data_IF_266383563769
#
_entry.id   IF_266383563769
#
_cell.length_a   1.000
_cell.length_b   1.000
_cell.length_c   1.000
_cell.angle_alpha   90.00
_cell.angle_beta   90.00
_cell.angle_gamma   90.00
#
_symmetry.space_group_name_H-M   'P 1'
#
loop_
_entity.id
_entity.type
_entity.pdbx_description
1 polymer ?
#
# COMPACT_ATOMS: atom_id res chain seq x y z
N UNK A 1 -6.25 -43.76 -74.34
CA UNK A 1 -5.86 -44.76 -73.77
C UNK A 1 -4.67 -43.10 -73.18
N UNK A 2 -4.36 -42.96 -71.85
CA UNK A 2 -3.29 -41.91 -71.96
C UNK A 2 -3.91 -42.21 -70.00
N UNK A 3 -2.35 -42.57 -69.93
CA UNK A 3 -1.55 -42.61 -68.49
C UNK A 3 -1.01 -41.57 -67.61
N UNK A 4 -1.72 -41.14 -66.69
CA UNK A 4 -1.23 -40.08 -65.75
C UNK A 4 -0.65 -40.50 -64.93
N UNK A 5 0.29 -40.42 -64.80
CA UNK A 5 1.70 -40.74 -63.78
C UNK A 5 1.49 -40.09 -62.20
N UNK A 6 0.95 -39.78 -61.46
CA UNK A 6 1.11 -39.16 -60.35
C UNK A 6 2.17 -39.05 -59.56
N UNK A 7 2.78 -37.52 -59.69
CA UNK A 7 4.60 -37.48 -59.03
C UNK A 7 3.80 -37.28 -57.75
N UNK A 8 4.24 -37.62 -56.50
CA UNK A 8 4.27 -37.18 -55.43
C UNK A 8 5.30 -36.53 -54.93
N UNK A 9 4.89 -34.95 -54.70
CA UNK A 9 5.92 -34.15 -53.84
C UNK A 9 5.82 -34.48 -52.23
N UNK A 10 7.18 -35.60 -51.95
CA UNK A 10 7.19 -35.22 -50.31
C UNK A 10 7.95 -33.60 -50.06
N UNK A 11 7.26 -32.99 -48.90
CA UNK A 11 7.61 -31.95 -48.30
C UNK A 11 8.39 -32.23 -47.13
N UNK A 12 9.90 -32.45 -47.22
CA UNK A 12 10.18 -32.54 -45.79
C UNK A 12 10.51 -31.35 -45.05
N UNK A 13 9.56 -31.24 -44.28
CA UNK A 13 9.39 -30.35 -42.84
C UNK A 13 10.79 -30.39 -42.34
N UNK A 14 11.68 -29.57 -42.22
CA UNK A 14 12.57 -29.23 -41.22
C UNK A 14 12.14 -28.53 -39.82
N UNK A 15 12.35 -29.18 -39.18
CA UNK A 15 11.55 -28.76 -37.57
C UNK A 15 12.95 -28.30 -37.24
N UNK A 16 13.12 -27.07 -37.04
CA UNK A 16 14.32 -26.01 -36.37
C UNK A 16 13.83 -26.49 -35.03
N UNK A 17 14.73 -27.52 -34.28
CA UNK A 17 14.63 -27.58 -32.63
C UNK A 17 15.36 -25.92 -31.95
N UNK A 18 14.35 -25.30 -31.22
CA UNK A 18 14.11 -24.46 -30.64
C UNK A 18 14.89 -24.66 -29.53
N UNK A 19 16.57 -24.20 -29.26
CA UNK A 19 17.20 -24.02 -27.91
C UNK A 19 16.42 -24.48 -26.38
N UNK A 20 16.73 -25.33 -25.52
CA UNK A 20 15.11 -24.86 -24.17
C UNK A 20 16.22 -24.25 -23.18
N UNK A 21 14.42 -23.12 -23.65
CA UNK A 21 14.53 -22.71 -22.26
C UNK A 21 14.99 -22.63 -21.33
N UNK A 22 16.22 -22.53 -20.87
CA UNK A 22 16.95 -22.81 -19.52
C UNK A 22 15.80 -21.72 -18.73
N UNK A 23 14.60 -22.90 -17.70
CA UNK A 23 13.85 -22.58 -16.75
C UNK A 23 15.12 -22.02 -15.82
N UNK A 24 15.57 -20.56 -15.36
CA UNK A 24 15.93 -20.85 -13.96
C UNK A 24 14.54 -21.26 -12.87
N UNK A 25 15.39 -22.50 -12.43
CA UNK A 25 14.19 -22.89 -11.31
C UNK A 25 14.47 -21.63 -9.67
N UNK A 26 13.59 -20.87 -9.84
CA UNK A 26 13.58 -20.12 -8.67
C UNK A 26 13.64 -20.95 -7.71
N UNK A 27 14.54 -21.41 -6.93
CA UNK A 27 14.56 -21.92 -5.78
C UNK A 27 13.42 -21.58 -4.73
N UNK A 28 12.73 -23.06 -5.07
CA UNK A 28 11.27 -23.01 -4.39
C UNK A 28 12.19 -22.89 -2.55
N UNK A 29 11.62 -21.85 -1.59
CA UNK A 29 11.94 -21.80 -0.18
C UNK A 29 11.74 -23.37 0.51
N UNK A 30 13.12 -23.10 0.77
CA UNK A 30 12.96 -24.59 1.82
C UNK A 30 12.08 -24.40 3.10
N UNK A 31 10.86 -25.59 2.82
CA UNK A 31 10.03 -25.64 3.85
C UNK A 31 10.72 -25.11 5.29
N UNK A 32 9.86 -24.19 5.99
CA UNK A 32 10.05 -24.17 7.07
C UNK A 32 10.15 -25.15 8.33
N UNK A 33 9.98 -26.21 7.79
CA UNK A 33 9.73 -27.85 8.54
C UNK A 33 11.08 -27.76 9.20
N UNK A 34 12.16 -27.67 8.52
CA UNK A 34 13.73 -28.27 8.55
C UNK A 34 14.29 -27.17 9.47
N UNK A 35 13.35 -25.71 9.83
CA UNK A 35 14.46 -24.66 10.65
C UNK A 35 14.64 -25.29 11.58
N UNK A 36 15.84 -24.92 12.66
CA UNK A 36 16.09 -24.99 13.86
C UNK A 36 15.13 -23.90 14.78
N UNK A 37 15.18 -24.20 15.95
CA UNK A 37 14.79 -23.58 16.92
C UNK A 37 15.56 -21.75 16.85
N UNK A 38 16.67 -21.89 16.63
CA UNK A 38 17.17 -20.74 16.48
C UNK A 38 16.97 -19.55 15.16
N UNK A 39 16.92 -20.59 14.03
CA UNK A 39 16.55 -19.73 12.29
C UNK A 39 15.08 -20.02 12.60
N UNK A 40 14.28 -19.87 13.28
CA UNK A 40 12.73 -19.65 13.28
C UNK A 40 12.42 -18.48 14.57
N UNK A 41 13.49 -18.19 15.06
CA UNK A 41 13.85 -16.65 15.87
C UNK A 41 14.51 -15.85 14.88
N UNK A 42 15.84 -15.93 14.06
CA UNK A 42 15.95 -15.41 13.54
C UNK A 42 15.47 -15.09 12.65
N UNK A 43 14.20 -15.55 11.92
CA UNK A 43 13.57 -15.09 11.29
C UNK A 43 12.45 -14.23 11.11
N UNK A 44 11.90 -13.89 12.14
CA UNK A 44 11.16 -13.04 12.66
C UNK A 44 12.30 -12.17 13.96
N UNK A 45 13.14 -11.90 13.67
CA UNK A 45 13.81 -11.18 14.61
C UNK A 45 13.96 -9.29 13.66
N UNK A 46 14.27 -9.31 12.22
CA UNK A 46 14.33 -8.23 11.88
C UNK A 46 12.71 -7.01 12.43
N UNK A 47 12.00 -7.69 12.54
CA UNK A 47 10.69 -6.86 12.91
C UNK A 47 9.85 -7.65 13.68
N UNK A 48 9.12 -6.75 14.67
CA UNK A 48 8.17 -7.55 15.50
C UNK A 48 7.45 -6.29 16.15
N UNK A 49 6.20 -6.62 16.67
CA UNK A 49 5.42 -5.67 17.64
C UNK A 49 5.69 -5.53 18.93
N UNK A 50 6.18 -4.22 19.20
CA UNK A 50 6.30 -3.95 20.52
C UNK A 50 5.08 -3.32 21.56
N UNK A 51 5.17 -2.20 22.26
CA UNK A 51 4.24 -1.70 22.97
C UNK A 51 3.54 -0.82 22.36
N UNK A 52 2.56 -1.43 22.82
CA UNK A 52 0.80 -0.27 22.31
C UNK A 52 1.11 1.28 22.69
N UNK A 53 0.59 2.03 21.72
CA UNK A 53 1.23 3.64 21.95
C UNK A 53 -0.40 4.16 21.81
N UNK A 54 -1.31 3.67 21.90
CA UNK A 54 -2.91 3.96 21.88
C UNK A 54 -2.88 4.93 23.19
N UNK A 55 -3.22 6.17 22.73
CA UNK A 55 -3.27 7.26 23.63
C UNK A 55 -4.48 6.76 24.50
N UNK A 56 -4.91 7.40 25.62
CA UNK A 56 -5.35 7.44 26.65
C UNK A 56 -6.94 8.13 26.51
N UNK A 57 -6.80 9.35 25.47
CA UNK A 57 -8.02 9.82 24.68
C UNK A 57 -6.92 10.70 23.50
N UNK A 58 -8.05 10.39 22.72
CA UNK A 58 -7.85 11.32 21.12
C UNK A 58 -7.62 13.02 21.29
N UNK A 59 -7.62 13.93 19.77
CA UNK A 59 -7.91 15.27 19.86
C UNK A 59 -8.93 15.85 20.64
N UNK A 60 -9.02 16.74 21.14
CA UNK A 60 -10.47 17.51 21.89
C UNK A 60 -11.24 16.26 22.56
N UNK A 61 -11.23 15.55 22.73
CA UNK A 61 -11.58 14.45 23.68
C UNK A 61 -12.75 13.36 22.35
N UNK A 62 -12.01 13.11 21.26
CA UNK A 62 -12.41 12.36 20.01
C UNK A 62 -12.37 10.89 20.49
N UNK A 63 -13.18 10.00 20.32
CA UNK A 63 -13.06 8.56 20.67
C UNK A 63 -12.46 7.67 19.79
N UNK A 64 -12.47 8.07 18.71
CA UNK A 64 -11.72 7.50 17.86
C UNK A 64 -11.07 7.61 16.47
N UNK A 65 -9.56 7.55 16.40
CA UNK A 65 -8.57 8.37 15.14
C UNK A 65 -9.31 7.54 13.94
N UNK A 66 -9.32 8.34 12.51
CA UNK A 66 -9.88 7.59 11.51
C UNK A 66 -8.77 8.27 10.53
N UNK A 67 -8.23 7.50 9.57
CA UNK A 67 -7.74 7.89 8.64
C UNK A 67 -8.08 6.85 7.31
N UNK A 68 -8.57 7.73 6.36
CA UNK A 68 -8.85 7.27 4.99
C UNK A 68 -7.80 7.49 4.33
N UNK A 69 -6.99 6.68 3.83
CA UNK A 69 -6.12 6.42 2.96
C UNK A 69 -5.91 5.94 1.73
N UNK A 70 -5.06 6.05 0.59
CA UNK A 70 -4.89 5.77 -0.53
C UNK A 70 -3.52 5.54 -1.14
N UNK A 71 -3.49 4.04 -1.61
CA UNK A 71 -2.20 3.63 -2.39
C UNK A 71 -2.27 3.91 -3.46
N UNK A 72 -1.42 4.76 -4.13
CA UNK A 72 -1.46 5.46 -5.35
C UNK A 72 -1.11 4.38 -6.74
N UNK A 73 -0.88 3.40 -6.64
CA UNK A 73 -0.18 2.18 -7.15
C UNK A 73 -0.15 2.68 -8.84
N UNK A 74 -1.32 2.94 -9.76
CA UNK A 74 -1.66 3.50 -11.23
C UNK A 74 -1.19 2.38 -11.70
N UNK A 75 0.10 2.48 -12.34
CA UNK A 75 0.34 1.39 -13.57
C UNK A 75 1.81 0.71 -12.93
N UNK A 76 2.52 1.83 -12.06
CA UNK A 76 3.72 1.60 -11.60
C UNK A 76 4.05 0.02 -10.69
N UNK A 77 2.51 -0.62 -10.36
CA UNK A 77 2.92 -2.08 -9.93
C UNK A 77 3.67 -2.98 -11.04
N UNK A 78 2.32 -2.70 -12.35
CA UNK A 78 2.25 -3.32 -13.74
C UNK A 78 3.76 -3.29 -14.33
N UNK A 79 3.95 -2.16 -14.29
CA UNK A 79 5.54 -1.83 -15.10
C UNK A 79 6.85 -2.01 -13.92
N UNK A 80 6.51 -2.66 -12.50
CA UNK A 80 7.80 -2.85 -11.83
C UNK A 80 7.47 -4.60 -12.34
N UNK A 81 6.19 -5.70 -12.00
CA UNK A 81 6.17 -6.70 -12.73
C UNK A 81 7.02 -7.17 -14.31
N UNK A 82 7.37 -6.14 -15.04
CA UNK A 82 7.26 -6.07 -16.47
C UNK A 82 6.06 -6.19 -17.57
N UNK A 83 5.12 -5.39 -16.95
CA UNK A 83 3.51 -6.43 -17.58
C UNK A 83 3.48 -4.57 -18.00
N UNK A 84 3.67 -4.53 -19.38
CA UNK A 84 3.22 -2.97 -20.05
C UNK A 84 2.58 -3.10 -21.23
N UNK A 85 1.74 -3.90 -20.97
CA UNK A 85 0.81 -4.27 -21.62
C UNK A 85 -0.85 -3.48 -21.60
N UNK A 86 -0.62 -2.05 -22.89
CA UNK A 86 -1.19 -0.99 -23.08
C UNK A 86 -3.02 -0.94 -22.02
N UNK A 87 -3.45 -1.89 -22.46
CA UNK A 87 -4.62 -2.23 -21.58
C UNK A 87 -4.69 -2.15 -20.49
N UNK A 88 -4.08 -3.19 -19.67
CA UNK A 88 -3.31 -3.55 -18.35
C UNK A 88 -2.83 -1.95 -18.06
N UNK A 89 -1.92 -1.41 -18.42
CA UNK A 89 -1.63 -0.27 -18.01
C UNK A 89 -2.86 0.82 -17.54
N UNK A 90 -3.79 0.75 -18.81
CA UNK A 90 -5.23 1.81 -18.49
C UNK A 90 -6.26 2.19 -17.40
N UNK A 91 -5.97 0.39 -17.11
CA UNK A 91 -6.87 -0.03 -15.29
C UNK A 91 -5.50 1.00 -14.64
N UNK A 92 -4.42 1.14 -14.69
CA UNK A 92 -3.74 2.12 -13.32
C UNK A 92 -3.72 3.29 -13.75
N UNK A 93 -3.92 3.95 -15.18
CA UNK A 93 -3.86 5.07 -15.47
C UNK A 93 -5.76 5.46 -15.20
N UNK A 94 -6.48 5.26 -15.02
CA UNK A 94 -7.94 5.18 -14.54
C UNK A 94 -7.96 5.60 -12.89
N UNK A 95 -7.19 5.39 -12.44
CA UNK A 95 -6.80 6.42 -11.18
C UNK A 95 -6.23 7.03 -10.94
N UNK A 96 -5.84 7.66 -11.70
CA UNK A 96 -5.17 9.31 -11.79
C UNK A 96 -5.99 9.87 -13.23
N UNK A 97 -6.61 9.40 -14.18
CA UNK A 97 -7.43 10.13 -14.77
C UNK A 97 -8.75 10.55 -14.10
N UNK A 98 -9.38 9.56 -14.04
CA UNK A 98 -10.83 9.53 -13.04
C UNK A 98 -11.14 9.31 -11.58
N UNK A 99 -10.18 8.41 -11.11
CA UNK A 99 -10.76 7.84 -10.02
C UNK A 99 -10.09 9.05 -8.84
N UNK A 100 -9.00 9.76 -9.10
CA UNK A 100 -8.68 10.93 -8.06
C UNK A 100 -9.50 12.05 -7.44
N UNK A 101 -10.03 12.32 -8.92
CA UNK A 101 -10.69 13.09 -9.34
C UNK A 101 -11.82 13.68 -8.48
N UNK A 102 -12.90 11.88 -8.35
CA UNK A 102 -13.75 11.93 -7.65
C UNK A 102 -13.43 11.71 -6.51
N UNK A 103 -12.82 11.08 -5.63
CA UNK A 103 -12.38 10.98 -4.25
C UNK A 103 -11.51 12.34 -3.49
N UNK A 104 -11.34 13.41 -4.36
CA UNK A 104 -10.61 14.66 -4.07
C UNK A 104 -12.61 15.78 -3.47
N UNK A 105 -13.28 15.70 -4.87
CA UNK A 105 -14.26 16.36 -4.59
C UNK A 105 -14.78 16.01 -3.41
N UNK A 106 -15.32 14.07 -3.29
CA UNK A 106 -15.39 13.49 -2.25
C UNK A 106 -15.06 13.86 -0.64
N UNK A 107 -13.77 14.16 -0.86
CA UNK A 107 -13.23 14.36 0.40
C UNK A 107 -13.32 15.98 0.46
N UNK A 108 -13.37 16.60 -0.32
CA UNK A 108 -13.70 18.56 -0.30
C UNK A 108 -15.14 18.61 0.38
N UNK A 109 -16.37 17.66 -0.33
CA UNK A 109 -17.65 17.84 0.44
C UNK A 109 -17.55 17.74 1.78
N UNK A 110 -17.05 16.46 2.16
CA UNK A 110 -17.32 16.40 3.55
C UNK A 110 -15.93 17.16 4.09
N UNK A 111 -14.99 17.87 3.98
CA UNK A 111 -14.09 19.08 4.53
C UNK A 111 -13.33 17.58 5.43
N UNK A 112 -12.72 16.75 5.23
CA UNK A 112 -11.90 15.61 5.81
C UNK A 112 -10.77 15.48 4.93
N UNK A 113 -9.74 15.41 5.89
CA UNK A 113 -8.11 15.11 5.15
C UNK A 113 -8.43 13.48 4.70
N UNK A 114 -6.76 13.47 4.00
CA UNK A 114 -6.85 12.10 3.29
C UNK A 114 -5.14 11.78 3.73
N UNK A 115 -4.65 10.45 3.66
CA UNK A 115 -3.18 10.00 2.85
C UNK A 115 -3.33 9.29 2.19
N UNK A 116 -2.07 10.02 0.97
CA UNK A 116 -2.11 9.38 0.17
C UNK A 116 -0.37 8.75 -0.18
N UNK A 117 -0.39 7.34 -0.28
CA UNK A 117 0.58 6.64 -0.53
C UNK A 117 0.70 6.80 -2.14
N UNK A 118 2.07 7.22 -2.37
CA UNK A 118 2.55 7.36 -3.95
C UNK A 118 3.95 6.91 -4.04
N UNK A 119 3.65 6.04 -5.06
CA UNK A 119 5.05 5.39 -5.20
C UNK A 119 5.70 6.23 -6.06
N UNK A 120 6.77 6.80 -6.12
CA UNK A 120 7.54 8.12 -7.23
C UNK A 120 7.97 7.95 -8.86
N UNK A 121 7.01 6.98 -9.17
CA UNK A 121 6.91 6.49 -10.65
C UNK A 121 5.37 7.24 -10.71
N UNK A 122 4.28 6.84 -10.25
CA UNK A 122 2.91 7.05 -10.24
C UNK A 122 3.19 8.85 -10.32
N UNK A 123 3.72 9.50 -9.03
CA UNK A 123 3.84 10.73 -9.34
C UNK A 123 4.69 11.59 -10.50
N UNK A 124 6.09 10.64 -10.96
CA UNK A 124 6.53 11.15 -11.92
C UNK A 124 5.45 11.30 -13.62
N UNK A 125 4.81 9.53 -13.85
CA UNK A 125 3.62 9.96 -14.85
C UNK A 125 2.51 10.94 -14.10
N UNK A 126 2.30 11.30 -13.21
CA UNK A 126 0.96 12.24 -13.14
C UNK A 126 1.24 13.25 -12.08
N UNK A 127 1.90 14.67 -12.90
CA UNK A 127 2.22 15.29 -12.08
C UNK A 127 0.70 16.63 -11.69
N UNK A 128 0.21 16.52 -12.26
CA UNK A 128 -1.10 17.12 -12.16
C UNK A 128 -2.46 16.17 -10.97
N UNK A 129 -2.09 15.20 -11.16
CA UNK A 129 -2.64 14.47 -10.11
C UNK A 129 -1.71 14.62 -8.48
N UNK A 130 -0.68 14.61 -8.44
CA UNK A 130 0.00 15.15 -7.43
C UNK A 130 0.12 16.84 -6.99
N UNK A 131 -0.24 17.63 -7.73
CA UNK A 131 -0.65 18.62 -8.16
C UNK A 131 -2.15 19.46 -7.15
N UNK A 132 -3.01 18.42 -7.86
CA UNK A 132 -4.61 18.58 -7.16
C UNK A 132 -4.92 18.18 -5.51
N UNK A 133 -3.88 16.63 -5.88
CA UNK A 133 -3.78 16.37 -4.07
C UNK A 133 -3.05 17.41 -3.37
N UNK A 134 -2.13 18.04 -3.64
CA UNK A 134 -1.93 19.24 -2.81
C UNK A 134 -2.64 20.33 -2.32
N UNK A 135 -3.29 20.60 -3.65
CA UNK A 135 -4.20 21.78 -3.60
C UNK A 135 -4.97 22.35 -2.37
N UNK A 136 -5.66 21.40 -1.92
CA UNK A 136 -5.89 21.89 -0.69
C UNK A 136 -5.51 22.23 0.74
N UNK A 137 -3.85 21.72 0.64
CA UNK A 137 -3.55 21.83 2.00
C UNK A 137 -3.40 20.51 3.05
N UNK A 138 -4.90 20.01 2.77
CA UNK A 138 -5.07 19.39 3.85
C UNK A 138 -4.57 17.75 4.01
N UNK A 139 -4.41 17.38 2.83
CA UNK A 139 -3.55 16.03 2.41
C UNK A 139 -2.22 15.92 3.05
N UNK A 140 -1.93 14.74 3.57
CA UNK A 140 -0.95 13.96 2.93
C UNK A 140 -0.45 13.59 1.99
N UNK A 141 0.76 13.37 1.97
CA UNK A 141 1.79 12.58 0.76
C UNK A 141 2.79 12.23 1.32
N UNK A 142 2.92 9.96 1.32
CA UNK A 142 3.32 9.61 1.61
C UNK A 142 4.37 8.79 0.91
N UNK A 143 5.42 8.19 1.31
CA UNK A 143 6.37 6.94 0.33
C UNK A 143 5.78 6.24 0.14
N UNK A 144 5.61 5.47 -1.75
CA UNK A 144 5.22 3.80 -1.16
C UNK A 144 6.41 3.62 -2.41
N UNK A 145 7.63 3.40 -2.08
CA UNK A 145 8.64 3.05 -2.86
C UNK A 145 8.95 3.89 -4.08
N UNK A 146 9.41 3.12 -5.08
CA UNK A 146 10.29 4.21 -6.51
C UNK A 146 8.82 3.71 -7.43
N UNK A 147 9.06 2.58 -7.48
CA UNK A 147 8.02 1.69 -8.67
C UNK A 147 6.85 1.04 -8.28
N UNK A 148 6.54 0.75 -7.03
CA UNK A 148 5.76 -0.53 -6.53
C UNK A 148 6.31 -1.57 -5.91
N UNK A 149 8.30 -1.55 -6.03
CA UNK A 149 8.71 -2.93 -6.39
C UNK A 149 8.69 -3.85 -4.83
N UNK A 150 8.60 -5.22 -5.34
CA UNK A 150 8.82 -6.36 -4.41
C UNK A 150 9.84 -5.95 -3.37
N UNK A 151 9.92 -5.31 -2.45
CA UNK A 151 11.22 -5.58 -1.50
C UNK A 151 11.40 -7.14 -0.85
N UNK A 152 10.61 -7.80 -0.41
CA UNK A 152 11.22 -9.22 -0.25
C UNK A 152 11.97 -10.04 -1.46
N UNK A 153 11.69 -9.44 -2.67
CA UNK A 153 12.84 -10.33 -3.33
C UNK A 153 13.84 -9.84 -3.92
N UNK A 154 13.86 -8.12 -3.44
CA UNK A 154 15.17 -7.81 -3.57
C UNK A 154 16.31 -8.10 -2.09
N UNK A 155 16.99 -8.81 -2.34
CA UNK A 155 18.22 -9.89 -1.75
C UNK A 155 19.58 -8.82 -1.11
N UNK A 156 19.30 -7.86 -1.73
CA UNK A 156 20.82 -7.04 -1.91
C UNK A 156 20.42 -5.31 -1.14
N UNK A 157 20.65 -5.57 0.12
CA UNK A 157 20.45 -3.84 1.06
C UNK A 157 21.20 -2.78 0.31
N UNK A 158 21.71 -3.03 -0.93
CA UNK A 158 22.43 -1.58 -0.88
C UNK A 158 21.55 -1.25 -2.30
N UNK A 159 20.69 -2.58 -2.92
CA UNK A 159 20.00 -1.88 -4.24
C UNK A 159 18.29 -1.42 -3.60
N UNK A 160 18.19 -2.19 -2.45
CA UNK A 160 17.05 -1.62 -1.93
C UNK A 160 17.36 0.06 -1.27
N UNK A 161 18.08 0.39 -0.66
CA UNK A 161 18.73 1.67 -0.49
C UNK A 161 18.27 2.64 -1.29
N UNK A 162 19.27 2.32 -2.07
CA UNK A 162 18.88 3.06 -3.69
C UNK A 162 17.84 3.53 -4.09
N UNK A 163 16.94 2.45 -4.59
CA UNK A 163 15.55 2.68 -4.77
C UNK A 163 15.14 3.55 -4.00
N UNK A 164 14.86 3.00 -2.64
CA UNK A 164 14.44 4.16 -1.39
C UNK A 164 14.66 5.32 -1.30
N UNK A 165 16.30 5.86 -1.67
CA UNK A 165 16.49 6.91 -1.79
C UNK A 165 16.53 7.76 -3.16
N UNK A 166 16.45 7.13 -4.03
CA UNK A 166 15.50 7.57 -5.27
C UNK A 166 14.21 8.02 -5.05
N UNK A 167 13.53 7.48 -4.49
CA UNK A 167 11.94 7.73 -3.98
C UNK A 167 11.58 9.32 -3.31
N UNK A 168 12.97 9.03 -2.23
CA UNK A 168 13.17 10.39 -1.37
C UNK A 168 13.27 11.11 -1.67
N UNK A 169 14.59 11.56 -3.16
CA UNK A 169 14.78 12.46 -3.62
C UNK A 169 13.92 13.13 -4.70
N UNK A 170 13.70 12.27 -5.27
CA UNK A 170 11.81 12.40 -5.94
C UNK A 170 11.21 13.36 -4.92
N UNK A 171 10.37 12.76 -4.01
CA UNK A 171 9.87 13.45 -3.41
C UNK A 171 9.98 14.53 -3.11
N UNK A 172 11.05 14.89 -2.43
CA UNK A 172 11.69 15.64 -1.77
C UNK A 172 11.83 17.11 -2.35
N UNK A 173 12.47 16.90 -3.51
CA UNK A 173 12.26 17.90 -4.89
C UNK A 173 10.86 18.35 -5.23
N UNK A 174 9.52 17.27 -5.13
CA UNK A 174 8.63 17.83 -5.87
C UNK A 174 7.84 18.71 -4.54
N UNK A 175 8.15 17.94 -3.60
CA UNK A 175 6.82 18.63 -2.09
C UNK A 175 7.61 19.96 -1.50
N UNK A 176 9.30 20.08 -1.94
CA UNK A 176 10.08 20.94 -1.28
C UNK A 176 10.35 20.46 0.42
N UNK A 177 9.97 19.17 0.65
CA UNK A 177 10.49 18.54 1.74
C UNK A 177 10.12 17.12 1.64
N UNK A 178 11.22 16.21 2.67
CA UNK A 178 11.08 14.97 2.77
C UNK A 178 9.52 14.42 3.40
N UNK A 179 8.69 13.75 2.76
CA UNK A 179 7.92 13.03 3.67
C UNK A 179 7.92 12.85 4.76
N UNK A 180 7.21 12.44 5.79
CA UNK A 180 7.82 11.50 6.89
C UNK A 180 6.63 10.20 7.01
N UNK A 181 6.03 10.12 6.33
CA UNK A 181 5.11 8.34 6.63
C UNK A 181 5.71 8.32 5.09
N UNK A 182 6.30 6.18 5.31
CA UNK A 182 5.92 5.48 5.10
C UNK A 182 5.63 4.47 4.59
N UNK A 183 5.06 3.43 3.70
CA UNK A 183 3.95 2.27 3.22
C UNK A 183 4.79 1.83 2.50
N UNK A 184 5.06 0.45 2.97
CA UNK A 184 5.72 -0.46 1.99
C UNK A 184 4.90 -0.89 0.93
N UNK A 185 5.18 -0.77 -0.54
CA UNK A 185 4.52 -1.78 -1.40
C UNK A 185 4.02 -3.21 -1.19
N UNK A 186 3.18 -3.35 -1.68
CA UNK A 186 2.04 -4.32 -0.94
C UNK A 186 1.92 -4.87 0.40
N UNK A 187 2.45 -4.01 1.17
CA UNK A 187 2.94 -3.98 2.69
C UNK A 187 3.60 -5.48 3.20
N UNK A 188 4.74 -5.28 2.35
CA UNK A 188 5.33 -6.46 2.31
C UNK A 188 7.14 -5.59 2.44
N UNK A 189 8.12 -6.10 3.83
CA UNK A 189 9.07 -5.80 4.03
C UNK A 189 10.26 -6.89 3.82
N UNK A 190 11.48 -6.42 3.29
CA UNK A 190 12.31 -7.08 2.90
C UNK A 190 12.70 -7.19 4.84
N UNK A 191 13.87 -7.79 4.73
CA UNK A 191 14.69 -7.70 5.88
C UNK A 191 15.55 -6.65 6.66
N UNK A 192 15.60 -5.89 5.55
CA UNK A 192 16.25 -4.64 5.76
C UNK A 192 15.06 -3.42 5.72
N UNK A 193 14.45 -3.23 5.45
CA UNK A 193 13.08 -2.06 4.99
C UNK A 193 13.27 -1.34 6.03
N UNK A 194 12.91 -2.00 7.43
CA UNK A 194 12.29 -0.90 8.55
C UNK A 194 13.66 -0.37 9.22
N UNK A 195 15.16 -0.69 8.82
CA UNK A 195 16.33 -0.11 9.00
C UNK A 195 16.45 0.72 8.51
N UNK A 196 16.40 0.88 6.70
CA UNK A 196 16.97 1.61 6.08
C UNK A 196 15.24 2.59 5.90
N UNK A 197 14.27 2.60 6.56
CA UNK A 197 13.48 3.54 6.89
C UNK A 197 13.79 4.36 7.93
N UNK A 198 14.37 4.01 8.59
CA UNK A 198 14.29 4.57 10.57
C UNK A 198 16.01 5.50 10.21
N UNK A 199 16.93 4.50 9.07
CA UNK A 199 17.99 5.55 8.76
C UNK A 199 17.67 6.73 7.83
N UNK A 200 16.91 7.04 7.21
CA UNK A 200 16.37 7.70 6.58
C UNK A 200 15.53 8.55 6.76
N UNK A 201 15.10 8.42 7.88
CA UNK A 201 14.55 9.52 8.70
C UNK A 201 12.55 10.04 8.67
N UNK A 202 12.17 8.78 8.04
CA UNK A 202 10.76 8.32 8.24
C UNK A 202 10.64 8.35 10.00
N UNK A 203 9.13 8.70 10.19
CA UNK A 203 9.05 8.54 11.62
C UNK A 203 7.73 8.02 11.86
N UNK A 204 7.00 7.67 11.08
CA UNK A 204 5.87 6.10 11.35
C UNK A 204 5.86 5.37 9.69
N UNK A 205 5.94 3.87 9.96
CA UNK A 205 5.47 3.48 9.24
C UNK A 205 3.74 3.19 8.77
N UNK A 206 2.86 2.56 8.11
CA UNK A 206 2.01 1.86 7.87
C UNK A 206 2.01 0.48 6.97
N UNK A 207 2.50 -0.36 7.68
CA UNK A 207 2.35 -1.43 6.74
C UNK A 207 1.98 -2.79 7.04
N UNK A 208 2.77 -2.65 8.53
CA UNK A 208 2.35 -3.84 9.45
C UNK A 208 1.06 -4.31 10.19
N UNK A 209 0.78 -5.26 10.04
CA UNK A 209 -0.79 -5.73 11.11
C UNK A 209 -0.76 -6.36 12.03
N UNK A 210 0.52 -6.17 13.06
CA UNK A 210 0.36 -7.10 14.29
C UNK A 210 -0.74 -6.90 15.51
N UNK A 211 -1.47 -5.44 15.49
CA UNK A 211 -2.60 -5.59 16.21
C UNK A 211 -3.38 -4.31 15.68
N UNK A 212 -4.56 -4.03 15.89
CA UNK A 212 -5.28 -2.97 15.43
C UNK A 212 -5.24 -1.68 15.93
N UNK A 213 -4.20 -1.36 16.54
CA UNK A 213 -4.06 -0.13 17.33
C UNK A 213 -2.42 0.18 17.07
N UNK A 214 -2.47 1.25 17.28
CA UNK A 214 -0.90 1.96 17.12
C UNK A 214 0.23 1.75 18.35
N UNK A 215 1.32 1.09 17.50
CA UNK A 215 2.51 0.21 18.75
C UNK A 215 3.49 0.94 18.00
N UNK A 216 4.60 0.38 18.93
CA UNK A 216 5.96 0.58 18.33
C UNK A 216 6.53 -0.88 17.67
N UNK A 217 7.50 -0.04 16.52
CA UNK A 217 8.38 -1.36 15.92
C UNK A 217 9.52 -2.45 16.74
N UNK A 218 9.89 -3.36 17.09
CA UNK A 218 11.33 -3.19 17.59
C UNK A 218 11.82 -4.31 16.60
N UNK A 219 13.17 -4.35 16.28
CA UNK A 219 14.43 -4.50 15.66
C UNK A 219 15.11 -5.83 16.18
N UNK A 220 15.00 -6.71 16.45
CA UNK A 220 15.92 -7.70 16.92
C UNK A 220 16.02 -7.57 18.47
N UNK A 221 14.80 -7.41 19.12
CA UNK A 221 14.27 -7.24 20.31
C UNK A 221 15.03 -5.88 20.73
N UNK A 222 15.35 -4.93 20.08
CA UNK A 222 15.20 -3.13 20.94
C UNK A 222 13.97 -2.20 20.02
N UNK A 223 13.66 -1.85 21.57
CA UNK A 223 12.77 -0.76 20.55
C UNK A 223 12.85 0.35 19.39
N UNK A 224 12.28 0.94 18.45
CA UNK A 224 13.17 1.59 17.21
C UNK A 224 12.75 3.16 17.65
N UNK A 225 11.33 2.93 17.62
CA UNK A 225 10.95 4.48 18.15
C UNK A 225 10.08 5.05 17.20
N UNK A 226 9.88 3.50 16.23
CA UNK A 226 8.96 3.90 14.74
C UNK A 226 7.69 3.61 15.11
N UNK A 227 6.80 4.33 15.15
CA UNK A 227 5.48 4.47 15.13
C UNK A 227 4.94 3.65 14.06
N UNK A 228 4.34 2.49 14.20
CA UNK A 228 3.31 1.76 13.24
C UNK A 228 1.80 2.20 13.50
N UNK A 229 1.31 3.10 12.10
CA UNK A 229 -0.07 2.49 12.00
C UNK A 229 -0.90 1.32 11.32
N UNK A 230 -1.12 0.76 12.03
CA UNK A 230 -1.15 -0.52 11.23
C UNK A 230 -2.38 -0.64 9.93
N UNK A 231 -2.35 -1.48 8.98
CA UNK A 231 -2.96 -1.70 8.39
C UNK A 231 -3.70 -3.20 8.48
N UNK A 232 -4.73 -3.63 7.43
CA UNK A 232 -5.47 -5.02 7.49
C UNK A 232 -5.83 -5.50 6.23
N UNK A 233 -5.69 -6.51 6.08
CA UNK A 233 -6.40 -6.70 4.16
C UNK A 233 -7.55 -6.95 5.03
N UNK A 234 -8.65 -7.19 5.82
CA UNK A 234 -9.90 -6.45 5.95
C UNK A 234 -10.11 -5.05 5.56
N UNK A 235 -9.39 -4.53 5.85
CA UNK A 235 -9.81 -2.89 5.69
C UNK A 235 -8.96 -1.83 4.47
N UNK A 236 -8.95 -3.30 3.32
CA UNK A 236 -8.29 -3.29 2.08
C UNK A 236 -9.36 -3.52 1.10
N UNK A 237 -9.77 -2.21 0.40
CA UNK A 237 -10.40 -2.43 -0.96
C UNK A 237 -9.87 -3.32 -2.12
N UNK A 238 -8.68 -3.49 -2.75
CA UNK A 238 -7.81 -4.31 -3.65
C UNK A 238 -7.77 -5.87 -3.17
N UNK A 239 -7.58 -6.72 -2.32
CA UNK A 239 -8.14 -7.87 -2.19
C UNK A 239 -9.68 -8.28 -2.49
N UNK A 240 -10.94 -7.36 -2.17
CA UNK A 240 -12.07 -7.85 -2.24
C UNK A 240 -12.59 -7.22 -3.79
N UNK A 241 -11.97 -6.57 -4.84
CA UNK A 241 -12.38 -6.32 -6.13
C UNK A 241 -11.53 -6.10 -7.41
N UNK A 242 -10.29 -6.73 -6.76
CA UNK A 242 -9.69 -7.34 -7.82
C UNK A 242 -9.25 -9.30 -8.15
N UNK A 243 -9.54 -10.00 -6.99
CA UNK A 243 -9.58 -11.21 -7.26
C UNK A 243 -10.04 -11.75 -8.60
N UNK A 244 -9.40 -12.91 -9.01
CA UNK A 244 -10.30 -13.66 -10.16
C UNK A 244 -11.59 -14.45 -9.86
N UNK A 245 -12.82 -13.86 -9.78
CA UNK A 245 -14.14 -14.39 -9.43
C UNK A 245 -14.88 -13.76 -10.20
N UNK A 246 -16.22 -13.44 -9.53
CA UNK A 246 -17.64 -13.23 -9.08
C UNK A 246 -17.32 -11.68 -8.28
N UNK A 247 -17.11 -10.34 -8.74
CA UNK A 247 -17.03 -9.04 -8.00
C UNK A 247 -18.08 -9.09 -6.60
N UNK A 248 -17.50 -9.37 -5.71
CA UNK A 248 -18.67 -8.74 -4.74
C UNK A 248 -19.83 -7.59 -4.63
N UNK A 249 -20.79 -7.39 -3.83
CA UNK A 249 -21.38 -6.57 -3.97
C UNK A 249 -20.55 -5.16 -3.06
N UNK A 250 -20.39 -4.14 -3.78
CA UNK A 250 -19.57 -3.00 -2.69
C UNK A 250 -20.57 -2.78 -1.40
N UNK A 251 -21.73 -2.87 -1.48
CA UNK A 251 -22.58 -3.14 -0.13
C UNK A 251 -22.00 -3.61 0.78
N UNK A 252 -22.18 -5.05 0.32
CA UNK A 252 -21.24 -6.10 1.12
C UNK A 252 -20.13 -5.74 1.69
N UNK A 253 -19.00 -5.41 1.34
CA UNK A 253 -17.59 -4.84 1.79
C UNK A 253 -17.79 -3.73 2.28
N UNK A 254 -18.55 -2.76 2.25
CA UNK A 254 -19.04 -1.22 2.84
C UNK A 254 -19.31 -1.66 4.15
N UNK A 255 -20.25 -2.77 3.83
CA UNK A 255 -20.87 -2.74 5.46
C UNK A 255 -19.53 -3.83 6.31
N UNK A 256 -18.75 -4.90 6.15
CA UNK A 256 -17.44 -5.00 6.69
C UNK A 256 -16.87 -3.71 7.00
N UNK A 257 -16.33 -2.89 6.55
CA UNK A 257 -15.55 -1.36 6.41
C UNK A 257 -16.93 -0.57 7.83
N UNK A 258 -17.56 -1.15 7.63
CA UNK A 258 -18.14 -0.12 8.73
C UNK A 258 -18.67 -0.88 10.19
N UNK A 259 -18.69 -2.09 9.73
CA UNK A 259 -18.65 -2.68 11.27
C UNK A 259 -17.17 -2.57 12.06
N UNK A 260 -15.78 -2.71 11.31
CA UNK A 260 -14.45 -2.53 11.74
C UNK A 260 -14.73 -1.34 12.54
N UNK A 261 -15.19 -0.12 11.82
CA UNK A 261 -15.27 1.46 12.43
C UNK A 261 -15.78 1.38 13.54
N UNK A 262 -17.32 0.87 13.46
CA UNK A 262 -18.11 0.67 14.68
C UNK A 262 -17.60 0.30 16.05
N UNK A 263 -16.36 -1.29 15.73
CA UNK A 263 -15.69 -1.72 16.98
C UNK A 263 -14.61 -1.00 17.16
N UNK A 264 -13.75 -0.17 16.14
CA UNK A 264 -12.73 0.82 16.68
C UNK A 264 -13.32 1.83 17.34
N UNK A 265 -14.43 2.69 17.55
CA UNK A 265 -15.13 3.44 17.98
C UNK A 265 -15.55 3.10 19.25
N UNK A 266 -15.90 1.91 19.58
CA UNK A 266 -16.05 1.44 20.91
C UNK A 266 -15.02 1.33 21.95
N UNK A 267 -13.95 0.87 21.16
CA UNK A 267 -12.67 0.03 22.18
C UNK A 267 -11.87 1.45 22.02
N UNK A 268 -12.10 3.11 21.58
CA UNK A 268 -11.81 3.79 21.44
C UNK A 268 -10.36 4.29 20.71
N UNK A 269 -10.03 3.32 19.45
CA UNK A 269 -8.77 3.28 18.92
C UNK A 269 -8.56 3.61 17.88
N UNK A 270 -8.35 2.87 16.72
CA UNK A 270 -7.66 4.01 15.27
C UNK A 270 -8.61 3.04 14.39
N UNK A 271 -8.95 3.56 13.19
CA UNK A 271 -9.66 3.17 12.27
C UNK A 271 -8.46 3.72 11.04
N UNK A 272 -8.02 2.64 10.21
CA UNK A 272 -7.35 3.00 8.87
C UNK A 272 -8.10 2.20 7.51
N UNK A 273 -8.49 2.78 7.02
CA UNK A 273 -9.06 2.62 5.74
C UNK A 273 -8.31 2.72 4.63
N UNK A 274 -7.98 1.21 3.77
CA UNK A 274 -6.91 1.95 2.63
C UNK A 274 -7.43 1.36 1.37
N UNK A 275 -7.53 2.10 0.19
CA UNK A 275 -8.12 2.49 -0.76
C UNK A 275 -7.45 2.54 -2.08
N UNK A 276 -7.60 2.05 -3.19
CA UNK A 276 -7.10 2.08 -4.47
C UNK A 276 -7.96 3.29 -5.41
N UNK A 277 -7.45 4.38 -5.72
CA UNK A 277 -8.19 4.86 -6.66
C UNK A 277 -9.13 4.37 -7.96
N UNK A 278 -7.78 3.50 -8.31
CA UNK A 278 -8.37 2.48 -9.65
C UNK A 278 -9.53 1.38 -9.15
N UNK A 279 -9.67 1.16 -7.91
CA UNK A 279 -10.59 0.63 -7.19
C UNK A 279 -11.75 0.91 -6.76
N UNK A 280 -11.40 2.03 -5.46
CA UNK A 280 -12.56 2.28 -5.04
C UNK A 280 -13.42 3.55 -5.77
N UNK A 281 -12.47 4.56 -6.20
CA UNK A 281 -12.63 5.55 -7.33
C UNK A 281 -13.95 5.63 -8.64
N UNK A 282 -14.36 3.87 -8.78
CA UNK A 282 -15.35 3.75 -9.70
C UNK A 282 -16.88 3.97 -9.35
N UNK A 283 -17.62 4.36 -10.24
CA UNK A 283 -18.45 5.20 -9.82
C UNK A 283 -19.70 4.14 -8.88
N UNK A 284 -19.90 3.43 -8.58
CA UNK A 284 -20.49 2.37 -7.80
C UNK A 284 -20.05 1.88 -6.50
N UNK A 285 -18.78 2.10 -6.77
CA UNK A 285 -18.07 2.39 -5.10
C UNK A 285 -17.89 3.30 -3.95
N UNK A 286 -17.68 5.04 -5.17
CA UNK A 286 -17.62 5.78 -4.77
C UNK A 286 -18.68 6.55 -3.50
N UNK A 287 -19.97 5.65 -3.83
CA UNK A 287 -20.95 6.11 -3.61
C UNK A 287 -21.03 5.72 -2.15
N UNK A 288 -20.50 4.39 -1.99
CA UNK A 288 -20.81 3.54 -0.53
C UNK A 288 -19.51 4.25 0.40
N UNK A 289 -18.41 4.45 -0.35
CA UNK A 289 -17.58 5.36 0.55
C UNK A 289 -18.22 6.92 1.00
N UNK A 290 -18.76 7.30 -0.15
CA UNK A 290 -19.44 9.01 0.55
C UNK A 290 -20.49 8.39 1.74
N UNK A 291 -21.30 7.42 1.53
CA UNK A 291 -22.38 6.92 2.57
C UNK A 291 -20.94 6.67 3.51
N UNK A 292 -20.61 5.97 4.18
CA UNK A 292 -19.61 5.59 5.20
C UNK A 292 -19.05 6.69 5.96
N UNK A 293 -18.43 7.76 5.00
CA UNK A 293 -17.93 8.89 5.74
C UNK A 293 -19.05 9.98 6.31
N UNK A 294 -19.97 9.75 5.45
CA UNK A 294 -21.55 10.18 6.14
C UNK A 294 -21.95 10.09 7.88
N UNK A 295 -21.91 8.36 7.70
CA UNK A 295 -21.95 7.89 8.71
C UNK A 295 -21.48 7.66 9.97
N UNK A 296 -19.89 7.89 9.27
CA UNK A 296 -19.02 8.20 10.66
C UNK A 296 -18.89 9.33 11.21
N UNK A 297 -19.15 10.55 10.32
CA UNK A 297 -19.58 12.03 10.41
C UNK A 297 -20.54 12.24 11.50
N UNK A 298 -21.71 11.13 11.68
CA UNK A 298 -23.21 11.08 12.30
C UNK A 298 -22.78 10.78 13.55
N UNK A 299 -21.09 10.36 14.14
CA UNK A 299 -20.61 9.80 15.11
C UNK A 299 -20.62 10.86 15.75
N UNK A 300 -20.75 11.32 17.10
CA UNK A 300 -19.88 12.47 18.13
C UNK A 300 -18.32 11.45 18.34
N UNK A 301 -17.21 12.50 18.67
CA UNK A 301 -16.10 11.74 18.44
C UNK A 301 -15.21 11.54 17.69
N UNK A 302 -15.52 11.37 16.52
CA UNK A 302 -14.53 11.50 15.20
C UNK A 302 -13.88 11.84 15.24
N UNK A 303 -12.40 11.69 14.93
CA UNK A 303 -11.38 12.56 14.55
C UNK A 303 -10.78 12.35 13.31
N UNK A 304 -11.11 12.53 11.61
CA UNK A 304 -10.77 12.66 10.66
C UNK A 304 -9.59 13.01 10.61
N UNK A 305 -7.65 12.55 10.55
CA UNK A 305 -6.72 12.74 10.47
C UNK A 305 -5.95 12.53 9.35
N UNK A 306 -4.58 12.45 8.91
CA UNK A 306 -3.88 12.03 8.38
C UNK A 306 -3.04 11.24 9.11
N UNK A 307 -2.42 10.56 8.27
CA UNK A 307 -1.57 9.37 9.24
C UNK A 307 -0.43 9.94 10.10
N UNK A 308 0.37 10.70 9.41
CA UNK A 308 1.05 12.00 9.81
C UNK A 308 0.85 12.67 11.27
N UNK A 309 -0.57 13.06 11.47
CA UNK A 309 -1.03 13.83 12.48
C UNK A 309 -1.37 12.44 13.51
N UNK A 310 -1.60 11.58 12.99
CA UNK A 310 -2.10 10.24 14.05
C UNK A 310 -0.55 10.59 14.65
N UNK A 311 0.35 9.90 14.37
CA UNK A 311 1.36 9.60 14.54
C UNK A 311 2.26 10.35 15.10
N UNK A 312 1.48 11.72 15.42
CA UNK A 312 2.77 12.77 15.74
C UNK A 312 1.77 12.74 17.10
N UNK A 313 0.73 12.70 16.76
CA UNK A 313 -0.24 12.97 18.34
C UNK A 313 0.41 11.51 19.37
N UNK A 314 0.22 9.89 18.64
CA UNK A 314 0.71 9.20 19.21
C UNK A 314 1.98 9.40 20.13
N UNK A 315 2.64 9.56 19.17
CA UNK A 315 4.34 10.06 19.76
C UNK A 315 5.07 10.87 20.80
N UNK A 316 3.60 11.99 20.78
CA UNK A 316 3.66 12.94 21.90
C UNK A 316 2.88 12.96 22.81
N UNK A 317 2.03 11.63 22.95
CA UNK A 317 1.26 11.27 23.81
C UNK A 317 2.39 9.87 24.45
N UNK A 318 2.97 9.65 23.62
CA UNK A 318 4.13 7.95 24.50
C UNK A 318 4.84 8.43 25.29
N UNK A 319 5.28 10.04 25.48
CA UNK A 319 6.75 10.97 25.71
C UNK A 319 7.77 11.01 24.95
N UNK A 320 7.65 11.02 23.67
CA UNK A 320 8.60 10.99 23.03
C UNK A 320 9.10 12.48 22.57
N UNK A 321 10.10 12.71 23.26
CA UNK A 321 10.76 13.79 22.83
C UNK A 321 10.92 13.98 21.22
N UNK A 322 10.83 15.13 20.49
CA UNK A 322 11.19 14.76 19.41
C UNK A 322 12.45 15.23 18.90
#
# INVERSE_FOLDING_TARGET
>A
MHDMTKRLFIAAALIAAAPPIAHVQQRRPQPGTKLSDDEIKAAVAPMRAGRKLTPKAWPNGAKVAVCLSWDMDNESFNIAAGNTAPVVLSQGEYGAAAGVQRILALYDKHDIPGSFYIPAVSGLLYPEMVQAIRSSGRHEIGVHGWIHESLPDIDDRAEEERLLKKAIDFWTKTLGKQPLGYRAPSWAFSKYTLDLIRANGFQYDSSAMAMDEPYELVSHGQPTGMVELPVDWILDDYPYFTSNGALPSPELIFKVFRDEFDQAYKEGTMYMLTMHPMVTGHRSRIIYLDELIGYMKSKSGVWFATGQQIADYVRQSAGGSR
#
